data_IF_975982791060
#
_entry.id   IF_975982791060
#
_cell.length_a   1.000
_cell.length_b   1.000
_cell.length_c   1.000
_cell.angle_alpha   90.00
_cell.angle_beta   90.00
_cell.angle_gamma   90.00
#
_symmetry.space_group_name_H-M   'P 1'
#
loop_
_entity.id
_entity.type
_entity.pdbx_description
1 polymer ?
#
# COMPACT_ATOMS: atom_id res chain seq x y z
N UNK A 1 9.90 25.79 1.48
CA UNK A 1 8.65 25.88 0.66
C UNK A 1 7.89 27.42 0.50
N UNK A 2 7.19 28.38 -0.40
CA UNK A 2 6.95 29.26 -0.10
C UNK A 2 5.55 29.00 -0.33
N UNK A 3 4.89 29.60 1.18
CA UNK A 3 3.41 28.73 0.88
C UNK A 3 2.37 30.68 0.48
N UNK A 4 3.12 31.76 -0.26
CA UNK A 4 2.36 32.61 -0.56
C UNK A 4 0.97 32.65 -1.57
N UNK A 5 0.82 31.67 -1.94
CA UNK A 5 -0.23 31.45 -3.09
C UNK A 5 -1.15 29.94 -2.34
N UNK A 6 -0.77 29.05 -0.79
CA UNK A 6 -2.03 28.23 -0.63
C UNK A 6 -2.90 28.89 0.24
N UNK A 7 -4.06 28.41 -0.19
CA UNK A 7 -5.40 28.37 0.93
C UNK A 7 -5.50 27.32 1.74
N UNK A 8 -5.22 26.20 1.12
CA UNK A 8 -5.25 25.61 2.26
C UNK A 8 -4.18 23.80 2.22
N UNK A 9 -3.92 23.65 3.79
CA UNK A 9 -2.98 21.99 3.34
C UNK A 9 -3.96 20.90 4.06
N UNK A 10 -3.60 20.06 3.15
CA UNK A 10 -4.30 18.65 3.68
C UNK A 10 -3.44 17.62 4.02
N UNK A 11 -3.30 17.36 5.80
CA UNK A 11 -2.71 16.42 6.13
C UNK A 11 -3.57 14.85 6.23
N UNK A 12 -3.41 14.32 5.58
CA UNK A 12 -3.77 12.99 5.27
C UNK A 12 -3.13 11.45 5.67
N UNK A 13 -3.49 10.75 6.57
CA UNK A 13 -3.17 9.47 6.88
C UNK A 13 -1.91 9.63 7.95
N UNK A 14 -2.50 10.66 9.09
CA UNK A 14 -1.49 11.00 10.22
C UNK A 14 -1.31 9.72 11.04
N UNK A 15 -0.54 8.79 11.27
CA UNK A 15 -0.53 7.90 12.08
C UNK A 15 -0.70 8.82 13.49
N UNK A 16 -1.09 8.21 14.68
CA UNK A 16 -0.95 8.46 15.99
C UNK A 16 0.05 8.74 16.56
N UNK A 17 1.32 7.92 15.97
CA UNK A 17 2.29 7.82 16.77
C UNK A 17 3.60 8.59 16.16
N UNK A 18 3.29 9.46 14.60
CA UNK A 18 4.25 10.41 14.60
C UNK A 18 4.39 11.39 14.91
N UNK A 19 5.76 12.09 14.53
CA UNK A 19 6.44 13.10 14.84
C UNK A 19 5.49 14.27 14.27
N UNK A 20 4.84 14.10 13.39
CA UNK A 20 3.85 15.41 12.57
C UNK A 20 2.76 15.11 13.07
N UNK A 21 1.94 14.38 14.02
CA UNK A 21 0.81 14.40 15.04
C UNK A 21 1.20 15.13 15.94
N UNK A 22 2.55 14.76 16.32
CA UNK A 22 3.04 15.55 17.69
C UNK A 22 3.43 17.15 17.36
N UNK A 23 3.90 17.52 16.29
CA UNK A 23 4.47 18.83 16.01
C UNK A 23 3.36 19.70 15.66
N UNK A 24 1.84 19.34 14.94
CA UNK A 24 0.67 19.60 14.66
C UNK A 24 -0.32 20.02 15.79
N UNK A 25 0.25 19.49 16.94
CA UNK A 25 -0.52 19.34 18.33
C UNK A 25 -1.76 18.63 17.97
N UNK A 26 -2.15 18.18 19.20
CA UNK A 26 -3.07 17.04 19.31
C UNK A 26 -5.01 17.45 18.81
N UNK A 27 -4.72 18.93 19.04
CA UNK A 27 -6.00 19.65 18.90
C UNK A 27 -6.19 19.21 16.95
N UNK A 28 -7.76 19.46 17.05
CA UNK A 28 -8.52 19.38 15.70
C UNK A 28 -8.05 18.34 14.85
N UNK A 29 -7.50 17.62 14.93
CA UNK A 29 -7.05 16.17 14.68
C UNK A 29 -8.81 15.38 14.03
N UNK A 30 -9.10 14.77 13.04
CA UNK A 30 -10.05 14.04 12.88
C UNK A 30 -9.52 12.35 12.93
N UNK A 31 -10.41 11.74 12.92
CA UNK A 31 -9.93 10.23 13.43
C UNK A 31 -10.23 9.53 11.36
N UNK A 32 -9.37 9.02 10.88
CA UNK A 32 -9.80 8.68 9.28
C UNK A 32 -10.51 7.24 9.73
N UNK A 33 -11.21 7.46 8.58
CA UNK A 33 -11.87 6.40 8.35
C UNK A 33 -11.60 4.56 8.46
N UNK A 34 -10.17 4.70 7.84
CA UNK A 34 -9.57 3.67 8.17
C UNK A 34 -8.50 3.75 8.58
N UNK A 35 -8.25 2.40 9.10
CA UNK A 35 -6.29 2.07 10.05
C UNK A 35 -5.31 1.69 9.36
N UNK A 36 -4.27 1.95 9.55
CA UNK A 36 -3.16 1.13 9.18
C UNK A 36 -2.93 -0.39 10.06
N UNK A 37 -2.50 -1.28 9.21
CA UNK A 37 -2.44 -2.59 9.73
C UNK A 37 -0.38 -3.09 9.75
N UNK A 38 -0.37 -3.38 10.75
CA UNK A 38 0.90 -4.02 10.90
C UNK A 38 1.14 -5.16 10.94
N UNK A 39 2.31 -6.29 10.92
CA UNK A 39 2.69 -7.24 11.15
C UNK A 39 4.24 -6.83 12.03
N UNK A 40 4.46 -7.17 12.94
CA UNK A 40 5.30 -7.21 14.09
C UNK A 40 5.93 -7.78 14.66
N UNK A 41 7.40 -8.19 14.62
CA UNK A 41 8.44 -9.47 15.01
C UNK A 41 8.29 -9.20 16.72
N UNK A 42 7.51 -9.86 17.09
CA UNK A 42 7.88 -9.79 19.06
C UNK A 42 8.95 -10.87 18.84
N UNK A 43 10.01 -10.34 19.53
CA UNK A 43 11.65 -10.99 19.98
C UNK A 43 11.77 -12.21 20.45
N UNK A 44 10.12 -13.26 20.90
CA UNK A 44 9.98 -14.42 21.31
C UNK A 44 10.44 -15.82 20.01
N UNK A 45 11.20 -16.44 20.72
CA UNK A 45 11.96 -17.46 19.51
C UNK A 45 10.71 -18.38 19.22
N UNK A 46 9.70 -18.29 18.60
CA UNK A 46 9.18 -19.64 18.99
C UNK A 46 7.57 -18.70 18.39
N UNK A 47 7.41 -17.44 17.94
CA UNK A 47 6.07 -17.25 16.90
C UNK A 47 5.85 -17.27 15.82
N UNK A 48 4.95 -18.55 15.37
CA UNK A 48 4.19 -17.81 13.97
C UNK A 48 3.79 -16.54 13.42
N UNK A 49 5.20 -16.01 13.05
CA UNK A 49 4.96 -14.92 12.74
C UNK A 49 3.15 -14.65 11.51
N UNK A 50 3.32 -15.54 10.86
CA UNK A 50 2.16 -15.87 9.94
C UNK A 50 1.13 -17.08 10.36
N UNK A 51 -0.01 -16.39 10.48
CA UNK A 51 -1.35 -17.91 10.36
C UNK A 51 -0.91 -19.25 10.05
N UNK A 52 -0.60 -20.12 10.83
CA UNK A 52 -1.30 -21.54 10.07
C UNK A 52 -2.01 -21.56 8.67
N UNK A 53 -3.17 -20.70 8.36
CA UNK A 53 -3.98 -21.47 7.35
C UNK A 53 -3.88 -20.32 6.52
N UNK A 54 -3.16 -19.22 6.43
CA UNK A 54 -2.66 -18.65 5.15
C UNK A 54 -1.47 -19.16 4.82
N UNK A 55 -0.43 -19.23 5.58
CA UNK A 55 0.68 -20.22 4.99
C UNK A 55 0.41 -21.94 4.52
N UNK A 56 -0.71 -22.87 4.68
CA UNK A 56 -0.86 -23.54 4.07
C UNK A 56 -1.77 -23.35 3.21
N UNK A 57 -2.35 -22.47 3.14
CA UNK A 57 -3.22 -22.13 1.97
C UNK A 57 -1.78 -21.88 0.75
N UNK A 58 -1.69 -20.88 1.09
CA UNK A 58 -0.08 -20.45 0.22
C UNK A 58 0.58 -21.30 -0.08
N UNK A 59 1.31 -22.24 0.60
CA UNK A 59 1.91 -23.39 0.12
C UNK A 59 1.13 -24.72 -1.09
N UNK A 60 -0.08 -24.84 -0.66
CA UNK A 60 -0.78 -25.42 -1.60
C UNK A 60 -0.78 -24.34 -3.19
N UNK A 61 -1.05 -23.62 -3.42
CA UNK A 61 -0.91 -22.90 -3.92
C UNK A 61 0.31 -22.50 -5.04
N UNK A 62 1.07 -22.65 -4.27
CA UNK A 62 2.82 -22.66 -4.43
C UNK A 62 3.38 -24.38 -5.43
N UNK A 63 2.70 -24.97 -4.73
CA UNK A 63 2.61 -26.54 -4.96
C UNK A 63 2.11 -26.70 -6.54
N UNK A 64 1.00 -26.19 -6.69
CA UNK A 64 -0.34 -26.55 -7.79
C UNK A 64 0.99 -25.10 -9.18
N UNK A 65 1.11 -23.82 -9.00
CA UNK A 65 1.89 -23.47 -9.73
C UNK A 65 3.35 -23.72 -9.96
N UNK A 66 4.05 -24.58 -9.19
CA UNK A 66 5.57 -25.26 -9.43
C UNK A 66 4.73 -26.63 -10.73
N UNK A 67 3.76 -27.33 -10.71
CA UNK A 67 3.37 -28.07 -11.88
C UNK A 67 3.24 -27.37 -12.85
N UNK A 68 3.42 -26.12 -12.87
CA UNK A 68 3.15 -25.73 -14.65
C UNK A 68 4.47 -25.39 -14.98
N UNK A 69 5.65 -25.09 -13.67
CA UNK A 69 6.72 -24.41 -14.67
C UNK A 69 7.54 -24.05 -13.33
N UNK A 70 8.77 -23.35 -13.52
CA UNK A 70 9.89 -22.89 -12.30
C UNK A 70 9.23 -21.69 -11.98
N UNK A 71 9.00 -22.08 -10.95
CA UNK A 71 8.65 -20.31 -10.21
C UNK A 71 9.64 -19.75 -9.15
N UNK A 72 10.19 -18.70 -9.13
CA UNK A 72 11.03 -17.95 -8.16
C UNK A 72 10.64 -16.72 -7.92
N UNK A 73 10.67 -16.58 -6.57
CA UNK A 73 11.26 -15.42 -5.95
C UNK A 73 12.80 -14.76 -5.90
N UNK A 74 12.31 -13.50 -6.47
CA UNK A 74 13.41 -12.14 -6.25
C UNK A 74 13.43 -10.64 -5.93
N UNK A 75 14.51 -10.85 -5.52
CA UNK A 75 13.96 -9.04 -5.22
C UNK A 75 15.02 -8.46 -6.26
N UNK A 76 15.01 -7.74 -6.73
CA UNK A 76 15.54 -6.39 -8.05
C UNK A 76 16.71 -6.04 -7.15
N UNK A 77 18.02 -5.92 -7.62
CA UNK A 77 19.51 -5.22 -7.54
C UNK A 77 19.80 -4.64 -8.38
N UNK A 78 19.47 -4.64 -9.69
CA UNK A 78 19.63 -4.03 -10.94
C UNK A 78 18.48 -3.04 -11.46
N UNK A 79 19.77 -1.49 -11.91
CA UNK A 79 18.17 -1.64 -12.95
C UNK A 79 17.59 -2.03 -13.90
N UNK A 80 18.36 -2.97 -14.71
CA UNK A 80 17.54 -3.45 -15.54
C UNK A 80 16.57 -4.37 -15.09
N UNK A 81 16.74 -5.18 -13.75
CA UNK A 81 15.22 -5.84 -13.45
C UNK A 81 14.48 -4.60 -12.78
N UNK A 82 14.64 -3.71 -12.19
CA UNK A 82 13.72 -2.19 -11.54
C UNK A 82 12.89 -2.45 -13.19
N UNK A 83 13.24 -2.07 -14.14
CA UNK A 83 12.99 -0.84 -15.38
C UNK A 83 11.74 -2.13 -15.73
N UNK A 84 11.94 -3.37 -15.54
CA UNK A 84 10.76 -4.42 -15.72
C UNK A 84 9.87 -4.34 -14.84
N UNK A 85 10.16 -4.57 -13.98
CA UNK A 85 8.86 -4.58 -12.47
C UNK A 85 8.16 -3.26 -12.54
N UNK A 86 8.99 -1.97 -12.55
CA UNK A 86 8.02 -0.95 -13.41
C UNK A 86 7.57 -1.01 -14.75
N UNK A 87 7.85 -1.36 -15.63
CA UNK A 87 6.50 -1.87 -16.62
C UNK A 87 5.89 -2.76 -16.45
N UNK A 88 5.95 -3.56 -15.83
CA UNK A 88 4.88 -4.77 -15.60
C UNK A 88 3.66 -4.18 -14.65
N UNK A 89 4.27 -3.21 -13.71
CA UNK A 89 3.49 -2.86 -12.87
C UNK A 89 2.71 -1.72 -13.46
N UNK A 90 2.85 -0.92 -14.08
CA UNK A 90 2.39 -0.23 -14.89
C UNK A 90 1.03 -0.51 -15.63
N UNK A 91 1.75 -1.42 -16.49
CA UNK A 91 0.84 -2.30 -17.44
C UNK A 91 -0.06 -2.79 -16.55
N UNK A 92 0.00 -3.90 -15.61
CA UNK A 92 -1.29 -4.58 -14.74
C UNK A 92 -1.72 -3.76 -14.20
N UNK A 93 -1.36 -2.94 -13.41
CA UNK A 93 -1.69 -1.75 -12.47
C UNK A 93 -2.78 -1.13 -13.22
N UNK A 94 -2.87 -0.25 -14.17
CA UNK A 94 -3.50 0.19 -14.66
C UNK A 94 -4.86 -0.38 -15.31
N UNK A 95 -4.84 -1.86 -15.53
CA UNK A 95 -5.88 -2.78 -15.74
C UNK A 95 -6.49 -3.41 -14.68
N UNK A 96 -5.81 -3.35 -13.47
CA UNK A 96 -7.15 -4.04 -12.17
C UNK A 96 -8.00 -2.38 -11.84
N UNK A 97 -6.93 -1.45 -12.21
CA UNK A 97 -7.25 0.08 -11.64
C UNK A 97 -8.83 0.00 -12.46
N UNK A 98 -8.80 0.18 -13.83
CA UNK A 98 -10.15 0.40 -14.54
C UNK A 98 -10.93 -0.89 -14.50
N UNK A 99 -10.74 -1.98 -14.48
CA UNK A 99 -11.40 -3.04 -14.37
C UNK A 99 -12.40 -3.21 -12.88
N UNK A 100 -11.24 -2.13 -11.95
CA UNK A 100 -11.98 -2.05 -10.45
C UNK A 100 -13.19 -1.17 -10.63
N UNK A 101 -13.54 -0.12 -11.40
CA UNK A 101 -13.85 1.27 -11.61
C UNK A 101 -13.35 2.63 -10.81
N UNK A 102 -12.04 2.19 -10.52
CA UNK A 102 -11.23 3.01 -9.39
C UNK A 102 -10.93 4.17 -10.73
N UNK A 103 -9.70 5.38 -10.24
CA UNK A 103 -9.59 6.38 -11.14
C UNK A 103 -7.64 5.41 -11.57
N UNK A 104 -7.77 6.02 -12.53
CA UNK A 104 -6.32 5.38 -13.02
C UNK A 104 -5.48 6.26 -12.93
N UNK A 105 -4.89 6.55 -12.15
CA UNK A 105 -3.61 7.58 -12.01
C UNK A 105 -2.59 7.30 -12.87
N UNK A 106 -2.39 6.10 -13.55
CA UNK A 106 -1.17 5.58 -13.93
C UNK A 106 -1.16 6.43 -15.43
N UNK A 107 -2.42 6.77 -15.79
CA UNK A 107 -2.33 7.56 -16.78
C UNK A 107 -1.86 9.04 -16.76
N UNK A 108 -1.91 9.98 -15.89
CA UNK A 108 -0.77 10.55 -15.78
C UNK A 108 0.54 10.50 -15.68
N UNK A 109 1.15 11.09 -16.24
CA UNK A 109 2.71 10.83 -16.94
C UNK A 109 3.50 11.43 -15.38
N UNK A 110 3.13 12.88 -15.42
CA UNK A 110 3.98 13.45 -13.78
C UNK A 110 3.87 12.25 -12.68
N UNK A 111 2.67 11.39 -12.03
CA UNK A 111 2.43 10.45 -11.38
C UNK A 111 3.72 9.19 -11.58
N UNK A 112 3.84 8.81 -13.22
CA UNK A 112 4.23 7.81 -13.51
C UNK A 112 6.06 8.06 -13.06
N UNK A 113 6.38 9.39 -13.06
CA UNK A 113 7.64 9.94 -13.33
C UNK A 113 8.31 9.77 -12.06
N UNK A 114 7.06 10.71 -10.66
CA UNK A 114 7.20 10.81 -9.67
C UNK A 114 7.18 9.17 -8.66
N UNK A 115 6.37 8.15 -9.31
CA UNK A 115 6.77 6.71 -8.35
C UNK A 115 8.32 6.09 -9.27
N UNK A 116 8.56 6.38 -10.31
CA UNK A 116 9.81 6.15 -11.02
C UNK A 116 10.72 6.32 -10.03
N UNK A 117 11.01 8.05 -9.85
CA UNK A 117 11.88 8.38 -9.22
C UNK A 117 12.00 8.07 -7.64
N UNK A 118 11.15 7.44 -6.74
CA UNK A 118 10.76 7.20 -5.26
C UNK A 118 11.25 6.07 -5.58
N UNK A 119 11.05 5.05 -6.13
CA UNK A 119 11.93 3.30 -6.34
C UNK A 119 13.02 3.36 -7.22
N UNK A 120 13.12 4.40 -7.49
CA UNK A 120 14.74 3.97 -8.46
C UNK A 120 15.49 4.62 -7.49
N UNK A 121 15.58 6.06 -6.69
CA UNK A 121 16.59 6.97 -6.44
C UNK A 121 16.29 6.96 -4.96
N UNK A 122 15.32 5.97 -3.95
CA UNK A 122 14.97 6.77 -2.89
C UNK A 122 14.73 5.24 -1.90
N UNK A 123 15.75 4.30 -1.55
CA UNK A 123 15.56 3.24 -0.73
C UNK A 123 14.09 2.01 -1.63
N UNK A 124 14.17 2.36 -2.53
CA UNK A 124 13.08 1.75 -3.23
C UNK A 124 13.15 -0.15 -2.88
N UNK A 125 12.33 -0.99 -2.60
CA UNK A 125 12.34 -1.99 -2.67
C UNK A 125 11.23 -2.73 -3.96
N UNK A 126 12.44 -2.91 -4.38
CA UNK A 126 11.30 -3.83 -5.59
C UNK A 126 11.62 -5.59 -5.78
N UNK A 127 10.21 -5.99 -5.76
CA UNK A 127 10.64 -7.66 -5.27
C UNK A 127 9.09 -8.36 -6.44
N UNK A 128 9.49 -9.63 -6.93
CA UNK A 128 8.63 -10.30 -7.74
C UNK A 128 8.84 -11.65 -8.23
N UNK A 129 7.53 -12.04 -8.57
CA UNK A 129 7.60 -13.74 -8.99
C UNK A 129 8.08 -14.13 -10.26
N UNK A 130 8.43 -14.65 -10.77
CA UNK A 130 8.39 -15.25 -12.44
C UNK A 130 8.29 -16.93 -12.06
N UNK A 131 7.63 -17.38 -13.21
CA UNK A 131 7.52 -18.38 -13.67
C UNK A 131 7.84 -18.71 -14.93
N UNK A 132 8.80 -19.75 -15.42
CA UNK A 132 10.00 -19.96 -16.38
C UNK A 132 10.06 -18.52 -17.17
N UNK A 133 10.77 -18.06 -16.41
CA UNK A 133 11.63 -16.47 -16.73
C UNK A 133 10.16 -14.93 -16.77
N UNK A 134 9.49 -15.87 -17.04
CA UNK A 134 8.16 -14.59 -17.32
C UNK A 134 7.51 -14.08 -15.83
N UNK A 135 7.44 -12.66 -15.96
CA UNK A 135 7.22 -11.80 -14.10
C UNK A 135 5.28 -12.40 -14.08
N UNK A 136 5.04 -13.01 -12.96
CA UNK A 136 3.86 -12.75 -13.10
C UNK A 136 2.97 -12.19 -11.64
N UNK A 137 4.24 -11.69 -10.64
CA UNK A 137 3.43 -10.77 -9.53
C UNK A 137 4.89 -9.64 -9.50
N UNK A 138 4.83 -8.64 -8.73
CA UNK A 138 5.14 -7.68 -8.43
C UNK A 138 4.98 -7.04 -7.31
N UNK A 139 5.82 -6.23 -6.69
CA UNK A 139 5.49 -5.12 -5.45
C UNK A 139 6.48 -4.08 -5.22
N UNK A 140 6.10 -3.15 -5.38
CA UNK A 140 6.94 -1.50 -5.36
C UNK A 140 6.76 -1.32 -3.46
N UNK A 141 7.53 -1.14 -2.59
CA UNK A 141 7.38 -0.27 -1.33
C UNK A 141 9.17 0.21 -1.22
N UNK A 142 9.14 0.65 0.43
CA UNK A 142 10.47 1.11 0.91
C UNK A 142 10.99 0.24 2.02
N UNK A 143 11.92 0.21 2.59
CA UNK A 143 12.18 -0.49 3.58
C UNK A 143 13.03 1.00 3.70
N UNK A 144 12.87 1.20 5.02
CA UNK A 144 13.60 2.18 6.05
C UNK A 144 13.42 1.83 7.44
N UNK A 145 14.62 1.62 8.73
CA UNK A 145 14.97 1.67 10.25
C UNK A 145 13.73 0.46 10.25
N UNK A 146 14.24 -0.58 9.72
CA UNK A 146 13.74 -2.25 10.25
C UNK A 146 12.25 -2.37 9.80
N UNK A 147 11.53 -1.15 8.98
CA UNK A 147 10.26 -1.05 8.70
C UNK A 147 10.21 -0.98 6.89
N UNK A 148 9.11 -1.93 6.59
CA UNK A 148 8.93 -2.34 5.39
C UNK A 148 7.28 -1.82 5.06
N UNK A 149 7.27 -0.49 4.16
CA UNK A 149 5.96 -0.46 3.32
C UNK A 149 5.55 -0.88 2.31
N UNK A 150 4.32 -1.72 2.30
CA UNK A 150 3.95 -2.91 1.39
C UNK A 150 3.24 -1.39 1.07
N UNK A 151 3.34 -0.90 -0.32
CA UNK A 151 2.98 0.00 -0.81
C UNK A 151 1.73 -0.40 -2.46
N UNK A 152 2.49 -0.84 -3.16
CA UNK A 152 2.14 -1.19 -4.60
C UNK A 152 1.99 -2.71 -5.34
N UNK A 153 1.64 -3.51 -4.57
CA UNK A 153 1.44 -4.70 -5.07
C UNK A 153 0.52 -4.94 -6.43
N UNK A 154 1.01 -5.49 -7.42
CA UNK A 154 0.19 -6.36 -8.43
C UNK A 154 0.63 -7.39 -8.97
N UNK A 155 -0.44 -7.77 -10.16
CA UNK A 155 -0.22 -9.56 -10.32
C UNK A 155 -0.77 -9.67 -12.26
N UNK A 156 -0.41 -10.16 -12.70
CA UNK A 156 -0.67 -10.72 -13.99
C UNK A 156 -2.14 -11.65 -13.92
N UNK A 157 -3.51 -11.39 -13.87
CA UNK A 157 -4.83 -11.60 -13.88
C UNK A 157 -4.91 -12.78 -14.61
N UNK A 158 -4.06 -13.23 -15.52
CA UNK A 158 -4.20 -14.56 -16.40
C UNK A 158 -3.81 -16.05 -14.86
N UNK A 159 -3.02 -15.64 -13.82
CA UNK A 159 -2.42 -16.06 -12.98
C UNK A 159 -3.74 -16.47 -11.82
N UNK A 160 -4.55 -15.59 -11.89
CA UNK A 160 -5.47 -15.27 -10.94
C UNK A 160 -5.45 -16.72 -9.86
N UNK A 161 -5.82 -17.47 -10.77
CA UNK A 161 -6.04 -18.84 -9.76
C UNK A 161 -5.64 -19.57 -9.23
N UNK A 162 -4.24 -18.79 -9.24
CA UNK A 162 -3.01 -19.49 -8.18
C UNK A 162 -2.56 -18.74 -7.11
N UNK A 163 -3.56 -17.51 -6.93
CA UNK A 163 -3.39 -16.06 -5.99
C UNK A 163 -1.86 -15.80 -5.91
N UNK A 164 -0.99 -15.36 -7.25
CA UNK A 164 0.48 -14.82 -7.15
C UNK A 164 0.40 -13.89 -6.13
N UNK A 165 -0.25 -13.22 -6.21
CA UNK A 165 -0.18 -11.90 -5.14
C UNK A 165 0.00 -12.34 -3.69
N UNK A 166 -0.54 -13.29 -3.24
CA UNK A 166 -0.64 -13.99 -2.00
C UNK A 166 0.91 -14.73 -1.72
N UNK A 167 1.52 -15.22 -2.65
CA UNK A 167 2.30 -15.98 -2.77
C UNK A 167 3.51 -15.16 -2.98
N UNK A 168 3.53 -13.76 -3.25
CA UNK A 168 4.62 -12.84 -3.44
C UNK A 168 4.63 -12.04 -2.31
N UNK A 169 3.37 -11.52 -1.16
CA UNK A 169 3.07 -11.35 -0.33
C UNK A 169 3.78 -12.22 0.86
N UNK A 170 3.70 -13.81 1.08
CA UNK A 170 4.53 -14.68 2.03
C UNK A 170 5.58 -14.60 1.23
N UNK A 171 6.43 -15.15 0.53
CA UNK A 171 7.95 -14.77 0.35
C UNK A 171 8.29 -13.64 0.79
N UNK A 172 7.57 -12.23 0.49
CA UNK A 172 8.14 -11.35 1.14
C UNK A 172 8.49 -10.99 2.23
N UNK A 173 7.03 -11.24 3.04
CA UNK A 173 7.28 -11.55 4.66
C UNK A 173 8.48 -12.35 5.22
N UNK A 174 8.50 -13.59 4.68
CA UNK A 174 9.29 -14.31 5.07
C UNK A 174 10.60 -13.71 4.92
N UNK A 175 10.58 -13.32 3.47
CA UNK A 175 12.36 -12.73 3.10
C UNK A 175 12.45 -11.70 4.12
N UNK A 176 11.70 -10.30 4.48
CA UNK A 176 11.93 -9.05 5.52
C UNK A 176 12.51 -9.56 6.64
N UNK A 177 11.75 -10.58 7.28
CA UNK A 177 12.00 -11.15 8.98
C UNK A 177 13.09 -11.87 8.86
N UNK A 178 13.65 -12.45 7.75
CA UNK A 178 14.75 -13.01 7.93
C UNK A 178 16.01 -12.35 7.89
N UNK A 179 15.68 -11.06 7.31
CA UNK A 179 16.72 -10.59 6.71
C UNK A 179 16.82 -9.32 8.28
N UNK A 180 16.17 -9.39 9.05
CA UNK A 180 16.46 -8.60 10.57
C UNK A 180 14.96 -7.68 10.49
N UNK A 181 14.36 -7.87 9.52
CA UNK A 181 12.74 -6.79 9.41
C UNK A 181 12.19 -6.65 10.69
N UNK A 182 11.92 -5.60 10.84
CA UNK A 182 11.25 -5.47 12.67
C UNK A 182 9.84 -5.29 12.27
N UNK A 183 9.23 -4.41 11.41
CA UNK A 183 7.44 -4.31 11.09
C UNK A 183 7.63 -3.83 9.52
N UNK A 184 6.81 -4.98 9.18
CA UNK A 184 5.96 -5.10 7.90
C UNK A 184 4.70 -4.14 7.57
N UNK A 185 4.61 -3.41 7.28
CA UNK A 185 3.39 -2.25 7.09
C UNK A 185 2.58 -2.58 6.44
N UNK A 186 1.17 -3.15 5.82
CA UNK A 186 0.13 -2.73 4.98
C UNK A 186 -0.28 -1.71 4.40
N UNK A 187 0.01 -0.70 5.64
CA UNK A 187 -0.47 0.62 5.20
C UNK A 187 -2.01 0.69 5.30
N UNK A 188 -2.28 1.77 5.03
CA UNK A 188 -3.96 2.03 5.39
C UNK A 188 -4.61 1.44 4.27
N UNK A 189 -5.83 0.84 4.78
CA UNK A 189 -6.84 0.02 4.16
C UNK A 189 -7.72 -1.11 5.27
N UNK A 190 -9.09 -1.64 4.75
CA UNK A 190 -9.45 -2.28 5.44
C UNK A 190 -10.23 -3.57 4.26
N UNK A 191 -8.52 -3.98 3.67
CA UNK A 191 -8.88 -5.02 2.77
C UNK A 191 -8.61 -6.77 3.64
N UNK A 192 -9.30 -7.38 3.62
CA UNK A 192 -9.57 -8.76 4.66
C UNK A 192 -8.13 -9.19 4.68
N UNK A 193 -7.12 -9.29 3.68
CA UNK A 193 -6.31 -9.94 3.94
C UNK A 193 -5.09 -9.41 5.30
N UNK A 194 -5.21 -7.60 5.27
CA UNK A 194 -4.26 -7.09 6.29
C UNK A 194 -4.45 -7.56 7.29
N UNK A 195 -6.33 -7.44 7.85
CA UNK A 195 -6.93 -7.69 9.00
C UNK A 195 -6.19 -8.66 9.33
N UNK A 196 -6.39 -9.78 8.50
CA UNK A 196 -6.30 -11.38 8.77
C UNK A 196 -4.25 -11.82 9.15
N UNK A 197 -3.78 -10.56 8.14
CA UNK A 197 -1.75 -11.03 8.76
C UNK A 197 -1.49 -9.70 9.44
N UNK A 198 -2.41 -9.15 10.25
CA UNK A 198 -1.34 -8.13 10.96
C UNK A 198 -1.66 -8.52 12.51
N UNK A 199 -1.19 -7.94 13.58
CA UNK A 199 -1.11 -8.06 14.81
C UNK A 199 -0.94 -6.64 15.34
N UNK A 200 -1.20 -5.67 14.62
CA UNK A 200 -0.73 -4.37 15.14
C UNK A 200 -1.50 -3.59 14.51
N UNK A 201 -2.47 -2.80 15.04
CA UNK A 201 -3.60 -1.86 14.53
C UNK A 201 -3.29 -0.59 14.84
N UNK A 202 -3.13 0.62 13.91
CA UNK A 202 -2.89 1.70 14.23
C UNK A 202 -4.68 2.92 13.98
N UNK A 203 -4.45 3.57 14.27
CA UNK A 203 -5.30 4.63 14.09
C UNK A 203 -4.78 5.90 13.36
N UNK A 204 -5.63 6.08 11.72
CA UNK A 204 -4.96 7.14 11.00
C UNK A 204 -5.44 8.48 11.32
N UNK A 205 -5.08 9.97 11.06
CA UNK A 205 -6.12 11.02 11.54
C UNK A 205 -5.56 11.87 9.93
N UNK A 206 -6.45 13.24 9.72
CA UNK A 206 -6.42 13.89 8.96
C UNK A 206 -6.56 14.83 9.78
N UNK A 207 -5.92 15.88 9.04
CA UNK A 207 -6.11 17.72 9.96
C UNK A 207 -6.25 18.50 8.20
N UNK A 208 -6.94 19.50 8.17
CA UNK A 208 -6.82 20.14 7.10
C UNK A 208 -7.15 21.76 7.90
N UNK A 209 -6.07 22.47 7.20
CA UNK A 209 -5.29 23.96 7.88
C UNK A 209 -5.79 24.69 6.84
N UNK A 210 -6.59 25.85 6.73
CA UNK A 210 -6.74 26.74 6.14
C UNK A 210 -6.09 27.93 6.55
N UNK A 211 -4.85 28.39 5.81
CA UNK A 211 -4.42 29.62 5.55
C UNK A 211 -4.95 31.28 5.18
N UNK A 212 -5.90 30.99 4.45
CA UNK A 212 -6.77 31.94 3.84
C UNK A 212 -8.13 31.82 4.50
N UNK A 213 -8.94 32.98 3.77
CA UNK A 213 -10.52 32.87 4.50
C UNK A 213 -11.03 32.19 3.65
N UNK A 214 -10.58 31.70 2.52
CA UNK A 214 -10.85 30.79 1.18
C UNK A 214 -10.80 29.41 1.78
N UNK A 215 -9.84 29.14 1.92
CA UNK A 215 -9.30 27.58 2.80
C UNK A 215 -9.61 27.49 3.74
N UNK A 216 -10.20 28.33 4.88
CA UNK A 216 -11.18 28.07 6.05
C UNK A 216 -12.47 27.26 5.64
N UNK A 217 -12.79 28.45 4.94
CA UNK A 217 -14.58 27.64 4.02
C UNK A 217 -14.10 26.24 3.94
N UNK A 218 -13.21 25.84 2.50
CA UNK A 218 -12.78 25.20 1.96
C UNK A 218 -12.72 23.95 3.01
N UNK A 219 -12.08 24.18 3.83
CA UNK A 219 -11.81 23.33 4.73
C UNK A 219 -13.07 22.79 5.67
N UNK A 220 -14.19 23.51 5.94
CA UNK A 220 -15.33 23.29 6.87
C UNK A 220 -16.15 22.25 5.65
N UNK A 221 -15.87 22.41 4.65
CA UNK A 221 -16.82 21.40 3.05
C UNK A 221 -16.07 20.59 3.14
N UNK A 222 -14.86 20.48 3.59
CA UNK A 222 -14.45 18.87 3.27
C UNK A 222 -14.91 18.26 4.18
N UNK A 223 -14.94 18.67 5.49
CA UNK A 223 -15.01 18.05 6.57
C UNK A 223 -16.59 17.66 6.64
N UNK A 224 -17.62 18.60 6.12
CA UNK A 224 -18.58 17.86 6.54
C UNK A 224 -18.44 17.03 5.21
N UNK A 225 -18.29 17.05 3.65
CA UNK A 225 -18.64 16.05 3.14
C UNK A 225 -17.90 14.48 3.72
N UNK A 226 -16.54 14.60 4.29
CA UNK A 226 -15.65 13.72 5.13
C UNK A 226 -17.18 12.60 5.80
N UNK A 227 -17.62 13.68 6.48
CA UNK A 227 -18.79 12.96 7.25
C UNK A 227 -20.14 12.63 6.76
N UNK A 228 -20.05 13.31 5.84
CA UNK A 228 -21.55 12.61 4.75
C UNK A 228 -20.81 11.19 4.29
N UNK A 229 -19.57 10.90 3.78
CA UNK A 229 -18.94 9.51 3.36
C UNK A 229 -19.37 8.58 4.37
N UNK A 230 -19.62 9.00 5.70
CA UNK A 230 -19.26 8.13 6.71
C UNK A 230 -20.61 7.39 6.89
N UNK A 231 -21.70 7.94 6.20
CA UNK A 231 -23.19 7.46 6.13
C UNK A 231 -23.47 6.51 5.19
N UNK A 232 -23.16 5.07 5.21
CA UNK A 232 -22.99 4.34 3.81
C UNK A 232 -24.04 4.23 3.10
N UNK A 233 -25.38 5.13 3.26
CA UNK A 233 -26.04 5.86 1.95
C UNK A 233 -25.76 6.51 0.97
N UNK A 234 -25.24 7.17 1.57
CA UNK A 234 -24.15 8.43 0.59
C UNK A 234 -23.11 8.29 -0.01
N UNK A 235 -22.62 6.69 0.33
CA UNK A 235 -21.49 5.91 -0.57
C UNK A 235 -21.62 6.00 -1.99
N UNK A 236 -23.06 5.35 -2.22
CA UNK A 236 -23.95 5.36 -3.77
C UNK A 236 -23.40 6.49 -4.54
N UNK A 237 -24.17 7.77 -3.77
CA UNK A 237 -24.27 8.72 -4.39
C UNK A 237 -23.03 9.73 -4.47
N UNK A 238 -21.65 9.35 -3.78
CA UNK A 238 -20.64 9.72 -3.95
C UNK A 238 -20.26 9.12 -5.15
N UNK A 239 -20.00 8.13 -5.02
CA UNK A 239 -20.00 7.42 -6.46
C UNK A 239 -20.53 7.38 -8.00
N UNK A 240 -22.06 8.21 -7.84
CA UNK A 240 -22.39 8.24 -9.29
C UNK A 240 -21.71 9.91 -9.15
N UNK A 241 -21.94 10.79 -8.57
CA UNK A 241 -21.14 11.95 -9.13
C UNK A 241 -20.02 12.16 -8.95
N UNK A 242 -18.97 11.12 -8.93
CA UNK A 242 -17.50 11.29 -8.84
C UNK A 242 -16.80 10.78 -10.37
N UNK A 243 -17.55 10.49 -11.29
CA UNK A 243 -17.78 10.39 -12.87
C UNK A 243 -18.04 11.92 -14.10
#
# INVERSE_FOLDING_TARGET
>A
MNLQNVDLILFKNICENSNIHFLLGSSNFKKYPFSSYQLLKYSTKNENIISKKFKNDTNRQIKRLKQTGKLLFKIADNDYDKEKIFKFFVNHKSKQLVNSNNWNYLNDDCYKIFLHSIFFNYKGHLSYLTLDNKIIAVHMGNIYNGKLLYLFPTYDNDYRKYSPGNILLYNLIIFFFNNGGKEFDFTTGNEPYKIKLSNCKRNMFFKNCGLTFLGKIISVILLFLNNLKNINKLKLIYNKIKY
#
